data_IF_819622883914
#
_entry.id   IF_819622883914
#
_cell.length_a   1.000
_cell.length_b   1.000
_cell.length_c   1.000
_cell.angle_alpha   90.00
_cell.angle_beta   90.00
_cell.angle_gamma   90.00
#
_symmetry.space_group_name_H-M   'P 1'
#
loop_
_entity.id
_entity.type
_entity.pdbx_description
1 polymer ?
#
# COMPACT_ATOMS: atom_id res chain seq x y z
N UNK A 1 -18.43 -29.84 10.17
CA UNK A 1 -17.95 -28.71 9.12
C UNK A 1 -18.53 -27.37 10.44
N UNK A 2 -17.84 -26.88 11.31
CA UNK A 2 -17.89 -25.59 12.11
C UNK A 2 -17.31 -24.60 11.61
N UNK A 3 -18.71 -23.86 11.80
CA UNK A 3 -18.54 -22.28 11.10
C UNK A 3 -18.38 -21.27 11.58
N UNK A 4 -17.60 -20.97 12.01
CA UNK A 4 -17.02 -19.88 12.82
C UNK A 4 -16.71 -18.39 12.15
N UNK A 5 -18.08 -17.53 12.57
CA UNK A 5 -18.57 -16.48 12.40
C UNK A 5 -17.50 -15.32 12.44
N UNK A 6 -16.37 -15.47 11.77
CA UNK A 6 -15.80 -13.96 12.47
C UNK A 6 -16.22 -13.16 11.92
N UNK A 7 -16.53 -12.35 12.97
CA UNK A 7 -17.20 -10.97 12.35
C UNK A 7 -16.80 -9.87 11.89
N UNK A 8 -16.58 -9.74 10.09
CA UNK A 8 -16.60 -8.64 9.43
C UNK A 8 -14.93 -8.72 8.62
N UNK A 9 -14.25 -9.79 8.77
CA UNK A 9 -12.58 -9.79 7.81
C UNK A 9 -12.94 -10.95 6.47
N UNK A 10 -13.83 -10.38 5.26
CA UNK A 10 -13.38 -11.33 4.33
C UNK A 10 -12.01 -11.29 3.29
N UNK A 11 -11.73 -12.39 4.04
CA UNK A 11 -10.68 -13.02 3.80
C UNK A 11 -10.80 -13.12 2.10
N UNK A 12 -10.21 -12.20 1.52
CA UNK A 12 -10.41 -12.10 0.06
C UNK A 12 -9.10 -12.17 -0.66
N UNK A 13 -9.25 -13.85 -1.03
CA UNK A 13 -8.93 -14.27 -1.95
C UNK A 13 -8.63 -13.96 -2.91
N UNK A 14 -7.60 -13.28 -3.56
CA UNK A 14 -6.67 -13.47 -5.15
C UNK A 14 -7.64 -12.98 -6.39
N UNK A 15 -8.95 -12.43 -6.03
CA UNK A 15 -9.71 -12.45 -7.28
C UNK A 15 -10.26 -11.15 -7.46
N UNK A 16 -9.59 -9.93 -6.57
CA UNK A 16 -9.71 -8.55 -6.45
C UNK A 16 -8.56 -7.73 -7.28
N UNK A 17 -7.52 -8.28 -7.15
CA UNK A 17 -6.79 -7.36 -7.65
C UNK A 17 -7.34 -6.89 -9.81
N UNK A 18 -8.55 -6.07 -9.41
CA UNK A 18 -8.65 -5.67 -10.02
C UNK A 18 -7.87 -4.30 -10.34
N UNK A 19 -6.78 -4.13 -11.47
CA UNK A 19 -6.51 -2.65 -11.66
C UNK A 19 -8.01 -1.92 -12.00
N UNK A 20 -8.16 -1.10 -10.89
CA UNK A 20 -8.86 0.29 -10.90
C UNK A 20 -8.20 1.10 -11.58
N UNK A 21 -8.79 1.56 -12.51
CA UNK A 21 -7.44 2.84 -13.25
C UNK A 21 -7.77 3.73 -11.49
N UNK A 22 -6.13 3.99 -11.44
CA UNK A 22 -5.73 4.97 -10.32
C UNK A 22 -6.57 6.39 -11.35
N UNK A 23 -7.02 7.05 -9.64
CA UNK A 23 -7.43 8.11 -10.50
C UNK A 23 -6.33 9.23 -10.82
N UNK A 24 -6.53 10.25 -11.69
CA UNK A 24 -5.57 11.32 -11.91
C UNK A 24 -4.95 11.77 -11.04
N UNK A 25 -3.96 12.45 -11.10
CA UNK A 25 -2.97 13.46 -9.88
C UNK A 25 -3.80 14.67 -9.79
N UNK A 26 -3.95 15.07 -8.44
CA UNK A 26 -4.17 16.73 -8.14
C UNK A 26 -3.43 17.41 -8.68
N UNK A 27 -3.61 18.99 -9.35
CA UNK A 27 -3.59 19.86 -10.06
C UNK A 27 -2.86 21.09 -8.75
N UNK A 28 -2.93 21.05 -7.50
CA UNK A 28 -2.50 22.06 -6.33
C UNK A 28 -1.57 21.15 -5.87
N UNK A 29 -1.01 22.26 -5.42
CA UNK A 29 0.84 21.70 -4.41
C UNK A 29 -0.04 21.17 -2.87
N UNK A 30 -0.89 21.67 -2.65
CA UNK A 30 -1.23 21.11 -1.09
C UNK A 30 -2.15 19.75 -1.14
N UNK A 31 -2.68 20.03 -2.44
CA UNK A 31 -3.51 18.30 -2.57
C UNK A 31 -2.45 17.09 -2.68
N UNK A 32 -1.29 17.79 -3.57
CA UNK A 32 -0.28 16.85 -3.59
C UNK A 32 0.73 16.26 -2.42
N UNK A 33 1.00 17.18 -1.77
CA UNK A 33 1.34 16.57 -0.29
C UNK A 33 0.61 16.84 0.26
N UNK A 34 -0.72 16.48 0.42
CA UNK A 34 -1.51 15.51 1.47
C UNK A 34 -1.39 14.24 0.83
N UNK A 35 -1.86 13.85 -0.73
CA UNK A 35 -1.76 12.51 -1.23
C UNK A 35 -0.33 12.33 -0.95
N UNK A 36 0.26 12.73 -0.91
CA UNK A 36 2.31 12.38 -0.66
C UNK A 36 2.09 11.64 0.75
N UNK A 37 1.69 12.02 1.88
CA UNK A 37 1.30 11.96 3.24
C UNK A 37 0.90 10.99 3.22
N UNK A 38 -0.29 10.94 2.73
CA UNK A 38 -1.31 9.27 2.62
C UNK A 38 -0.79 7.99 2.38
N UNK A 39 -0.13 8.31 0.75
CA UNK A 39 0.51 7.51 0.13
C UNK A 39 1.70 6.89 0.97
N UNK A 40 2.71 7.69 1.65
CA UNK A 40 3.28 7.60 2.85
C UNK A 40 3.15 6.70 3.75
N UNK A 41 2.13 6.83 5.24
CA UNK A 41 1.77 6.72 5.81
C UNK A 41 0.94 4.86 5.61
N UNK A 42 0.01 5.03 4.31
CA UNK A 42 -0.22 4.00 3.88
C UNK A 42 1.16 3.10 3.90
N UNK A 43 2.13 3.38 3.00
CA UNK A 43 2.89 2.44 2.55
C UNK A 43 4.20 1.41 4.42
N UNK A 44 4.02 2.84 4.99
CA UNK A 44 4.38 2.29 6.04
C UNK A 44 3.54 1.28 7.21
N UNK A 45 2.62 1.45 7.49
CA UNK A 45 1.61 0.51 7.52
C UNK A 45 1.82 -0.43 7.24
N UNK A 46 1.67 -1.27 5.39
CA UNK A 46 1.89 -2.37 4.77
C UNK A 46 3.36 -2.88 5.30
N UNK A 47 4.51 -2.06 5.86
CA UNK A 47 5.99 -2.07 6.02
C UNK A 47 5.83 -2.95 7.05
N UNK A 48 4.71 -2.14 8.30
CA UNK A 48 4.91 -2.58 9.42
C UNK A 48 4.09 -4.32 9.84
N UNK A 49 3.31 -4.20 9.02
CA UNK A 49 1.94 -5.54 8.67
C UNK A 49 3.30 -6.35 8.16
N UNK A 50 3.85 -6.24 7.34
CA UNK A 50 4.59 -7.28 6.53
C UNK A 50 5.76 -7.62 7.45
N UNK A 51 6.27 -7.12 8.01
CA UNK A 51 7.45 -6.92 9.22
C UNK A 51 6.78 -8.32 9.69
N UNK A 52 5.66 -8.06 10.59
CA UNK A 52 5.18 -8.72 11.63
C UNK A 52 4.37 -10.08 11.47
N UNK A 53 3.95 -10.54 9.71
CA UNK A 53 3.95 -11.52 9.17
C UNK A 53 4.66 -12.42 9.02
N UNK A 54 6.11 -11.68 8.49
CA UNK A 54 7.29 -12.28 8.49
C UNK A 54 8.14 -13.10 9.77
N UNK A 55 7.73 -12.44 11.14
CA UNK A 55 7.78 -12.67 12.15
C UNK A 55 7.07 -14.07 12.10
N UNK A 56 5.92 -14.08 12.28
CA UNK A 56 5.11 -15.03 12.53
C UNK A 56 5.75 -16.19 11.90
N UNK A 57 6.01 -15.94 10.31
CA UNK A 57 6.51 -17.18 9.31
C UNK A 57 8.00 -17.62 9.88
N UNK A 58 8.38 -16.68 10.50
CA UNK A 58 9.82 -17.85 11.06
C UNK A 58 9.26 -18.48 12.05
N UNK A 59 8.39 -18.53 13.27
CA UNK A 59 8.39 -19.77 14.08
C UNK A 59 7.20 -20.96 13.13
N UNK A 60 6.28 -20.35 12.29
CA UNK A 60 5.72 -21.74 11.23
C UNK A 60 5.82 -21.45 10.39
N UNK A 61 5.55 -22.08 9.46
CA UNK A 61 5.33 -21.60 8.01
C UNK A 61 3.67 -21.87 7.55
N UNK A 62 3.13 -20.49 7.44
CA UNK A 62 1.54 -20.88 7.06
C UNK A 62 1.57 -20.17 6.25
N UNK A 63 0.79 -20.70 5.04
CA UNK A 63 0.77 -20.62 3.14
C UNK A 63 -0.04 -19.17 3.11
N UNK A 64 -1.00 -18.94 4.16
CA UNK A 64 -2.20 -17.84 3.93
C UNK A 64 -1.21 -16.73 4.62
N UNK A 65 -0.64 -16.59 5.68
CA UNK A 65 0.68 -15.89 6.24
C UNK A 65 1.40 -15.02 4.87
N UNK A 66 2.26 -15.88 4.37
CA UNK A 66 2.83 -15.60 3.00
C UNK A 66 2.28 -15.03 1.95
N UNK A 67 1.13 -15.61 1.47
CA UNK A 67 0.14 -15.11 0.17
C UNK A 67 0.22 -13.47 0.57
N UNK A 68 -0.63 -13.24 1.60
CA UNK A 68 -0.40 -11.66 2.86
C UNK A 68 0.85 -10.84 1.96
N UNK A 69 1.70 -11.32 2.61
CA UNK A 69 2.82 -10.90 2.47
C UNK A 69 3.10 -10.41 1.21
N UNK A 70 3.15 -11.66 0.16
CA UNK A 70 3.20 -10.86 -1.45
C UNK A 70 2.07 -9.92 -2.08
N UNK A 71 0.98 -10.40 -2.02
CA UNK A 71 0.04 -9.60 -1.94
C UNK A 71 0.60 -7.75 -1.41
N UNK A 72 0.72 -7.93 0.20
CA UNK A 72 0.90 -6.36 0.12
C UNK A 72 2.03 -5.96 -0.15
N UNK A 73 3.71 -6.48 -0.56
CA UNK A 73 4.40 -6.42 -1.22
C UNK A 73 4.32 -5.83 -2.54
N UNK A 74 3.28 -6.36 -3.54
CA UNK A 74 2.84 -5.49 -5.40
C UNK A 74 2.09 -4.53 -4.60
N UNK A 75 1.26 -4.69 -3.26
CA UNK A 75 0.50 -2.80 -2.95
C UNK A 75 1.27 -1.92 -2.60
N UNK A 76 2.53 -2.25 -2.26
CA UNK A 76 3.56 -1.75 -1.63
C UNK A 76 4.12 -0.97 -2.99
N UNK A 77 4.38 -1.52 -3.79
CA UNK A 77 5.18 -1.51 -5.06
C UNK A 77 4.29 -0.63 -5.82
N UNK A 78 3.17 -0.70 -6.00
CA UNK A 78 2.38 0.43 -7.21
C UNK A 78 1.95 1.72 -6.61
N UNK A 79 1.64 1.63 -4.59
CA UNK A 79 1.97 2.46 -4.02
C UNK A 79 3.49 3.50 -3.88
N UNK A 80 4.30 2.99 -4.54
CA UNK A 80 5.75 3.61 -4.27
C UNK A 80 6.01 4.17 -5.68
N UNK A 81 5.55 3.62 -6.98
CA UNK A 81 5.17 3.97 -7.68
C UNK A 81 4.41 5.35 -8.35
N UNK A 82 3.32 5.55 -7.49
CA UNK A 82 2.72 6.90 -7.29
C UNK A 82 2.70 7.41 -6.78
N UNK A 83 3.65 7.64 -5.45
CA UNK A 83 4.39 8.37 -4.86
C UNK A 83 5.77 9.54 -5.59
N UNK A 84 5.85 8.59 -6.43
CA UNK A 84 7.10 8.57 -7.23
C UNK A 84 6.72 9.89 -8.18
N UNK A 85 5.56 9.17 -9.05
CA UNK A 85 4.26 10.60 -9.50
C UNK A 85 4.12 11.70 -9.14
N UNK A 86 3.53 11.53 -7.78
CA UNK A 86 3.43 12.58 -7.08
C UNK A 86 4.21 13.54 -6.24
N UNK A 87 5.68 12.61 -6.38
CA UNK A 87 6.88 13.70 -6.26
C UNK A 87 7.20 14.20 -7.03
N UNK A 88 6.82 13.61 -8.14
CA UNK A 88 7.90 14.48 -9.91
C UNK A 88 6.82 15.67 -9.53
N UNK A 89 5.68 15.60 -9.45
CA UNK A 89 4.55 17.10 -9.76
C UNK A 89 4.97 18.17 -8.97
N UNK A 90 5.08 17.48 -7.18
CA UNK A 90 5.33 18.36 -6.46
C UNK A 90 6.77 19.25 -6.81
N UNK A 91 8.12 18.58 -7.13
CA UNK A 91 9.20 19.29 -7.74
C UNK A 91 8.97 19.80 -9.15
N UNK A 92 8.09 19.57 -9.67
CA UNK A 92 7.55 20.75 -10.76
C UNK A 92 6.79 22.04 -10.34
N UNK A 93 5.98 21.92 -9.51
CA UNK A 93 5.07 23.09 -8.73
C UNK A 93 5.89 23.81 -8.26
N UNK A 94 7.09 23.06 -7.21
CA UNK A 94 7.68 23.95 -6.40
C UNK A 94 9.50 24.12 -6.74
N UNK A 95 9.70 24.68 -7.93
CA UNK A 95 11.59 24.37 -8.75
C UNK A 95 12.09 25.23 -6.98
N UNK A 96 11.63 25.82 -6.30
CA UNK A 96 12.60 26.84 -5.57
C UNK A 96 13.25 25.77 -4.09
N UNK A 97 12.79 24.77 -3.79
CA UNK A 97 13.26 23.55 -3.15
C UNK A 97 14.43 22.95 -3.62
N UNK A 98 14.93 22.61 -4.72
CA UNK A 98 15.92 21.57 -5.16
C UNK A 98 17.08 22.48 -4.62
N UNK A 99 17.52 22.13 -3.34
CA UNK A 99 19.30 22.43 -2.64
C UNK A 99 19.86 20.89 -3.03
#
# INVERSE_FOLDING_TARGET
>A
MVEIYIKGIKMTSMSSLIETPEPPLPETLPDLIQLSSELQNSIQHLEDSNYQLNEALKNEFDECLYQAVVENEFIISKKKQRLESVQNEIDKLNPEFKI
#
